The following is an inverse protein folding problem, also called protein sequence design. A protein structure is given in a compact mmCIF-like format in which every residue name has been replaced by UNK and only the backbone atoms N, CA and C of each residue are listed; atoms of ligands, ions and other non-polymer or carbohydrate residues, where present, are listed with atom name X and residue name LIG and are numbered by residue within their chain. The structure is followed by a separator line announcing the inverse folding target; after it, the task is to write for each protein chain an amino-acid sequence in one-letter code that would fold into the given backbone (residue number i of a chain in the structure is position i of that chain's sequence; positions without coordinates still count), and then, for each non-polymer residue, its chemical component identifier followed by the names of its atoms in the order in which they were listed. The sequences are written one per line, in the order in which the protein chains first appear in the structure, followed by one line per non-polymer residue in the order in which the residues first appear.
data_IF_000215481844
#
_entry.id   IF_000215481844
#
_cell.length_a   1.000
_cell.length_b   1.000
_cell.length_c   1.000
_cell.angle_alpha   90.00
_cell.angle_beta   90.00
_cell.angle_gamma   90.00
#
_symmetry.space_group_name_H-M   'P 1'
#
loop_
_entity.id
_entity.type
_entity.pdbx_description
1 polymer ?
#
# COMPACT_ATOMS: atom_id res chain seq x y z
N UNK A 1 10.92 -1.31 14.03
CA UNK A 1 10.62 -2.34 12.76
C UNK A 1 9.39 -1.93 12.81
N UNK A 2 8.72 -1.87 12.04
CA UNK A 2 7.42 -1.86 11.57
C UNK A 2 6.91 -3.32 10.76
N UNK A 3 5.68 -3.84 11.10
CA UNK A 3 5.34 -5.21 10.43
C UNK A 3 4.08 -4.96 10.78
N UNK A 4 3.53 -5.56 9.32
CA UNK A 4 2.00 -5.26 8.89
C UNK A 4 1.92 -6.61 8.84
N UNK A 5 0.14 -6.94 9.32
CA UNK A 5 -0.09 -8.21 9.33
C UNK A 5 -1.84 -8.07 8.81
N UNK A 6 -1.26 -8.76 7.31
CA UNK A 6 -2.48 -8.76 6.22
C UNK A 6 -3.95 -8.88 6.74
N UNK A 7 -4.57 -8.84 8.06
CA UNK A 7 -5.50 -9.54 8.77
C UNK A 7 -6.52 -8.12 9.41
N UNK A 8 -6.07 -6.92 9.64
CA UNK A 8 -6.75 -5.95 11.03
C UNK A 8 -6.43 -4.81 10.42
N UNK A 9 -7.25 -4.25 10.04
CA UNK A 9 -7.81 -2.53 9.82
C UNK A 9 -6.86 -2.17 11.09
N UNK A 10 -5.85 -1.68 11.42
CA UNK A 10 -5.29 -0.42 12.43
C UNK A 10 -5.78 0.39 13.39
N UNK A 11 -5.96 0.14 14.04
CA UNK A 11 -6.22 1.95 14.76
C UNK A 11 -5.09 2.86 14.35
N UNK A 12 -5.56 3.89 13.63
CA UNK A 12 -4.61 4.81 12.97
C UNK A 12 -3.67 5.36 14.57
N UNK A 13 -2.34 4.81 14.29
CA UNK A 13 -1.19 5.92 14.49
C UNK A 13 0.19 5.42 14.04
N UNK A 14 0.72 4.49 13.76
CA UNK A 14 2.73 4.77 13.53
C UNK A 14 2.88 4.17 12.38
N UNK A 15 2.14 3.46 11.90
CA UNK A 15 2.66 2.91 10.01
C UNK A 15 1.97 2.32 9.42
N UNK A 16 1.61 2.81 8.06
CA UNK A 16 0.27 3.42 6.73
C UNK A 16 0.94 1.78 6.24
N UNK A 17 -0.68 1.15 5.93
CA UNK A 17 -0.91 0.09 5.53
C UNK A 17 -0.22 -0.27 4.21
N UNK A 18 -0.05 0.38 3.67
CA UNK A 18 0.82 0.44 2.34
C UNK A 18 2.47 0.16 2.47
N UNK A 19 3.17 0.45 3.66
CA UNK A 19 4.46 0.28 3.99
C UNK A 19 5.31 -1.04 3.57
N UNK A 20 4.81 -1.77 3.86
CA UNK A 20 4.82 -3.39 3.54
C UNK A 20 5.33 -3.36 1.80
N UNK A 21 4.42 -2.61 1.20
CA UNK A 21 4.07 -2.95 -0.26
C UNK A 21 5.51 -2.48 -0.58
N UNK A 22 5.72 -0.88 0.12
CA UNK A 22 7.26 0.02 -0.47
C UNK A 22 8.15 -0.20 -0.05
N UNK A 23 8.25 -1.22 0.97
CA UNK A 23 9.65 -2.37 1.37
C UNK A 23 9.70 -3.38 0.14
N UNK A 24 8.98 -3.88 -0.21
CA UNK A 24 9.14 -5.17 -1.11
C UNK A 24 9.37 -4.37 -2.35
N UNK A 25 8.36 -3.69 -2.75
CA UNK A 25 9.05 -2.76 -4.39
C UNK A 25 10.51 -2.41 -4.45
N UNK A 26 10.93 -1.95 -3.73
CA UNK A 26 12.13 -1.58 -3.49
C UNK A 26 13.10 -1.87 -3.22
N UNK A 27 13.53 -2.48 -2.49
CA UNK A 27 14.00 -3.66 -1.62
C UNK A 27 13.90 -4.73 -1.81
N UNK A 28 13.09 -5.45 -2.44
CA UNK A 28 12.55 -6.88 -1.83
C UNK A 28 12.22 -7.93 -0.94
N UNK A 29 12.47 -6.90 0.33
CA UNK A 29 12.11 -7.50 1.73
C UNK A 29 11.10 -7.82 2.15
N UNK A 30 11.15 -9.25 3.19
CA UNK A 30 10.14 -9.16 3.48
C UNK A 30 10.28 -8.76 5.07
N UNK A 31 9.31 -7.84 6.20
CA UNK A 31 8.98 -7.78 6.96
C UNK A 31 9.45 -9.23 8.16
N UNK A 32 10.40 -8.71 9.26
CA UNK A 32 10.72 -10.08 10.23
C UNK A 32 9.25 -11.22 10.65
N UNK A 33 9.93 -12.13 10.88
CA UNK A 33 8.74 -12.87 11.19
C UNK A 33 7.23 -13.40 10.66
N UNK A 34 7.90 -13.19 9.62
CA UNK A 34 6.59 -13.33 8.06
C UNK A 34 6.56 -15.02 7.74
N UNK A 35 5.68 -15.27 8.08
CA UNK A 35 5.05 -16.64 7.21
C UNK A 35 5.04 -16.74 5.99
N UNK A 36 5.60 -18.27 5.32
CA UNK A 36 5.76 -18.35 3.45
C UNK A 36 4.00 -18.10 3.22
N UNK A 37 3.00 -18.43 4.21
CA UNK A 37 1.73 -17.95 3.33
C UNK A 37 1.57 -16.30 3.57
N UNK A 38 1.82 -15.58 4.01
CA UNK A 38 1.87 -14.21 4.16
C UNK A 38 2.98 -13.58 3.48
N UNK A 39 3.91 -14.00 2.93
CA UNK A 39 5.25 -13.65 2.05
C UNK A 39 4.10 -14.01 0.45
N UNK A 40 3.56 -14.93 0.48
CA UNK A 40 3.25 -15.38 -0.60
C UNK A 40 1.82 -14.32 -1.06
N UNK A 41 0.93 -14.09 0.00
CA UNK A 41 0.32 -13.22 -0.04
C UNK A 41 0.80 -11.38 -0.48
N UNK A 42 1.75 -11.28 0.19
CA UNK A 42 2.13 -10.37 0.04
C UNK A 42 2.68 -9.63 -1.69
N UNK A 43 3.45 -11.08 -2.13
CA UNK A 43 3.51 -11.42 -3.42
C UNK A 43 2.51 -10.57 -4.30
N UNK A 44 1.42 -11.15 -3.77
CA UNK A 44 0.37 -10.99 -4.61
C UNK A 44 -0.40 -9.91 -4.96
N UNK A 45 -0.63 -9.57 -3.19
CA UNK A 45 -0.71 -7.86 -3.18
C UNK A 45 0.14 -6.68 -4.14
N UNK A 46 1.65 -6.71 -3.74
CA UNK A 46 2.15 -6.05 -4.66
C UNK A 46 2.49 -6.32 -6.59
N UNK A 47 1.85 -7.36 -6.70
CA UNK A 47 1.83 -7.41 -8.05
C UNK A 47 0.67 -6.32 -8.83
N UNK A 48 -0.27 -6.07 -7.84
CA UNK A 48 -1.23 -4.95 -8.19
C UNK A 48 -0.70 -3.40 -7.65
N UNK A 49 0.44 -2.60 -7.36
CA UNK A 49 0.86 -1.74 -7.41
C UNK A 49 2.68 -1.96 -7.97
N UNK A 50 2.65 -0.29 -8.43
CA UNK A 50 3.63 -0.10 -8.79
C UNK A 50 4.04 1.19 -8.25
N UNK A 51 5.52 1.85 -8.37
CA UNK A 51 5.79 2.88 -8.29
C UNK A 51 6.74 3.63 -9.46
N UNK A 52 6.49 4.88 -9.46
CA UNK A 52 6.61 5.81 -10.68
C UNK A 52 6.91 7.21 -9.64
N UNK A 53 7.73 7.50 -10.33
CA UNK A 53 8.44 8.79 -9.96
C UNK A 53 8.27 9.12 -8.17
N UNK A 54 8.71 8.26 -7.76
CA UNK A 54 7.91 8.29 -5.90
C UNK A 54 6.81 7.75 -5.48
N UNK A 55 5.90 7.88 -6.30
CA UNK A 55 4.25 7.88 -6.43
C UNK A 55 3.63 6.12 -6.40
N UNK A 56 2.92 5.67 -4.99
CA UNK A 56 2.18 4.72 -5.55
C UNK A 56 1.12 4.55 -6.29
N UNK A 57 1.08 3.80 -7.26
CA UNK A 57 -0.16 3.49 -7.94
C UNK A 57 -0.54 2.13 -7.84
N UNK A 58 -2.03 2.47 -7.61
CA UNK A 58 -2.69 1.00 -7.49
C UNK A 58 -2.81 0.68 -9.29
N UNK A 59 -2.90 -0.73 -10.00
CA UNK A 59 -3.30 -1.16 -11.11
C UNK A 59 -4.95 -1.85 -10.77
N UNK A 60 -5.80 -0.61 -11.67
CA UNK A 60 -7.10 -1.05 -11.74
C UNK A 60 -7.06 -2.54 -12.75
N UNK A 61 -8.62 -2.84 -13.03
CA UNK A 61 -8.68 -3.89 -13.32
C UNK A 61 -9.30 -3.65 -14.77
N UNK A 62 -9.32 -2.37 -15.87
CA UNK A 62 -9.26 -1.43 -16.76
C UNK A 62 -8.20 -1.38 -17.40
N UNK A 63 -6.99 -1.06 -16.39
CA UNK A 63 -5.22 -0.98 -16.78
C UNK A 63 -4.75 0.36 -16.52
N UNK A 64 -5.68 0.94 -15.95
CA UNK A 64 -5.14 2.09 -15.28
C UNK A 64 -4.51 2.88 -14.01
N UNK A 65 -3.93 2.93 -13.72
CA UNK A 65 -3.06 3.77 -12.87
C UNK A 65 -3.75 4.73 -12.16
N UNK A 66 -4.28 4.09 -10.71
CA UNK A 66 -4.95 5.21 -9.35
C UNK A 66 -3.84 5.32 -8.96
N UNK A 67 -3.55 7.02 -8.37
CA UNK A 67 -2.95 7.61 -7.52
C UNK A 67 -2.94 7.27 -6.15
N UNK A 68 -2.06 6.29 -5.36
CA UNK A 68 -2.96 6.41 -4.01
C UNK A 68 -2.51 7.83 -3.31
N UNK A 69 -3.27 7.96 -2.46
CA UNK A 69 -2.77 9.41 -1.74
C UNK A 69 -3.43 8.87 -0.22
N UNK A 70 -2.49 9.56 0.84
CA UNK A 70 -3.13 9.67 2.28
C UNK A 70 -4.33 10.13 2.58
N UNK A 71 -4.77 10.06 4.10
CA UNK A 71 -6.05 10.05 4.64
C UNK A 71 -6.42 11.44 4.48
N UNK A 72 -5.51 12.87 4.45
CA UNK A 72 -5.59 13.95 4.56
C UNK A 72 -5.59 14.48 3.29
N UNK A 73 -4.90 13.52 2.20
CA UNK A 73 -4.98 14.61 0.86
C UNK A 73 -6.22 13.45 0.16
N UNK A 74 -6.87 12.79 0.45
CA UNK A 74 -8.29 11.85 0.67
C UNK A 74 -9.37 13.25 0.80
N UNK A 75 -9.41 13.68 2.25
CA UNK A 75 -10.60 14.26 2.39
C UNK A 75 -10.49 16.10 1.56
N UNK A 76 -9.13 16.09 1.13
CA UNK A 76 -9.17 17.03 0.28
C UNK A 76 -10.02 17.39 -1.17
N UNK A 77 -9.17 16.19 -1.64
CA UNK A 77 -10.13 15.83 -2.93
C UNK A 77 -11.41 15.12 -2.75
N UNK A 78 -11.84 14.66 -2.24
CA UNK A 78 -13.39 14.74 -1.83
C UNK A 78 -14.26 16.17 -1.52
N UNK A 79 -13.29 16.85 -0.91
CA UNK A 79 -14.26 18.00 -0.84
C UNK A 79 -14.42 18.96 -1.71
N UNK A 80 -13.11 18.78 -2.58
CA UNK A 80 -12.99 19.78 -4.08
C UNK A 80 -13.79 19.40 -5.00
N UNK A 81 -14.11 17.66 -5.17
CA UNK A 81 -14.97 17.35 -6.33
C UNK A 81 -16.41 17.79 -6.24
N UNK A 82 -16.43 17.65 -4.99
CA UNK A 82 -18.21 17.63 -4.10
C UNK A 82 -18.87 19.22 -4.90
N UNK A 83 -17.92 19.95 -4.62
CA UNK A 83 -18.45 21.55 -4.94
C UNK A 83 -18.46 22.16 -6.37
#
# INVERSE_FOLDING_TARGET
ECVYYIETRPAISECPWYADIINYTIDHTYPEAVTPQKRRRLRIIVAKYVIIEQVLYRKAFDGMLLRCVDIEESKSIIHESHN
#
